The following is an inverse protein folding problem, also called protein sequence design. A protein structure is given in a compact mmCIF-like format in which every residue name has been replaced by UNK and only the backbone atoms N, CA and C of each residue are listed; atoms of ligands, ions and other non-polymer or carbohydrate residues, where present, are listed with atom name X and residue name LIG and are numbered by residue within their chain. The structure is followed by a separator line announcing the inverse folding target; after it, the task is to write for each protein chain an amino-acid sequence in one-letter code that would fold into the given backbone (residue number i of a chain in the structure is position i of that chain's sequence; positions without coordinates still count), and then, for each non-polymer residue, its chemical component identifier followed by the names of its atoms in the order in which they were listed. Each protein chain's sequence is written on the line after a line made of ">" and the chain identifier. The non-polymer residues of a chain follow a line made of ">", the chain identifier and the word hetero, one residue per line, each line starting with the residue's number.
data_IF_846909429838
#
_entry.id   IF_846909429838
#
_cell.length_a   1.000
_cell.length_b   1.000
_cell.length_c   1.000
_cell.angle_alpha   90.00
_cell.angle_beta   90.00
_cell.angle_gamma   90.00
#
_symmetry.space_group_name_H-M   'P 1'
#
loop_
_entity.id
_entity.type
_entity.pdbx_description
1 polymer ?
#
# COMPACT_ATOMS: atom_id res chain seq x y z
N UNK A 1 23.72 1.49 -5.44
CA UNK A 1 22.27 0.76 -5.22
C UNK A 1 21.43 1.49 -6.19
N UNK A 2 20.95 0.68 -7.37
CA UNK A 2 19.43 1.18 -8.37
C UNK A 2 18.74 1.08 -7.26
N UNK A 3 17.68 2.26 -6.99
CA UNK A 3 16.63 2.66 -6.28
C UNK A 3 15.50 2.45 -7.13
N UNK A 4 14.59 1.43 -6.93
CA UNK A 4 13.38 1.61 -8.09
C UNK A 4 12.41 2.42 -8.17
N UNK A 5 12.17 2.85 -9.38
CA UNK A 5 10.80 3.85 -9.02
C UNK A 5 9.65 3.53 -8.69
N UNK A 6 9.19 4.22 -7.71
CA UNK A 6 8.21 4.46 -6.96
C UNK A 6 7.13 3.45 -7.35
N UNK A 7 6.78 3.60 -8.75
CA UNK A 7 6.06 2.44 -8.79
C UNK A 7 6.17 0.74 -8.53
N UNK A 8 7.68 0.49 -8.92
CA UNK A 8 7.88 -0.59 -8.53
C UNK A 8 8.06 -0.98 -7.31
N UNK A 9 8.24 0.38 -5.80
CA UNK A 9 8.38 -0.18 -5.00
C UNK A 9 6.80 0.09 -4.50
N UNK A 10 5.30 0.84 -5.38
CA UNK A 10 4.25 0.06 -4.87
C UNK A 10 3.77 -1.12 -5.26
N UNK A 11 4.18 -1.47 -6.37
CA UNK A 11 3.81 -2.61 -6.33
C UNK A 11 4.09 -3.47 -6.04
N UNK A 12 5.50 -3.46 -4.89
CA UNK A 12 6.21 -4.00 -4.38
C UNK A 12 5.35 -4.26 -2.68
N UNK A 13 4.44 -3.45 -2.56
CA UNK A 13 3.54 -3.23 -1.48
C UNK A 13 2.68 -3.75 -1.30
N UNK A 14 1.95 -4.01 -2.58
CA UNK A 14 0.60 -4.18 -2.85
C UNK A 14 0.86 -5.95 -3.11
N UNK A 15 1.90 -6.47 -3.65
CA UNK A 15 2.11 -7.99 -3.17
C UNK A 15 2.33 -8.48 -1.66
N UNK A 16 3.10 -7.62 -1.05
CA UNK A 16 3.11 -7.88 0.37
C UNK A 16 2.13 -8.10 0.91
N UNK A 17 0.94 -7.02 0.55
CA UNK A 17 -0.27 -6.62 1.56
C UNK A 17 -1.47 -7.87 1.03
N UNK A 18 -1.42 -8.05 0.02
CA UNK A 18 -1.83 -9.40 -0.68
C UNK A 18 -1.76 -10.46 0.17
N UNK A 19 -0.55 -11.11 0.19
CA UNK A 19 -0.19 -11.84 0.54
C UNK A 19 -0.51 -12.11 2.74
N UNK A 20 -0.32 -10.86 2.92
CA UNK A 20 -1.16 -10.64 4.38
C UNK A 20 -1.95 -11.02 4.76
N UNK A 21 -3.15 -10.67 4.08
CA UNK A 21 -4.93 -10.52 4.14
C UNK A 21 -5.15 -11.30 2.84
N UNK A 22 -5.05 -12.30 3.52
CA UNK A 22 -5.69 -13.48 2.01
C UNK A 22 -7.21 -13.52 2.68
N UNK A 23 -7.79 -13.04 3.48
CA UNK A 23 -9.28 -13.10 3.94
C UNK A 23 -10.07 -11.69 2.73
N UNK A 24 -9.40 -10.72 2.27
CA UNK A 24 -9.62 -9.94 1.46
C UNK A 24 -9.21 -10.04 -0.11
N UNK A 25 -9.80 -9.67 -1.20
CA UNK A 25 -10.00 -9.84 -2.44
C UNK A 25 -8.69 -8.74 -2.90
N UNK A 26 -7.85 -9.49 -3.63
CA UNK A 26 -6.51 -9.02 -4.53
C UNK A 26 -6.99 -7.80 -4.65
N UNK A 27 -8.03 -7.39 -5.17
CA UNK A 27 -8.71 -6.14 -6.03
C UNK A 27 -9.01 -4.87 -5.17
N UNK A 28 -9.67 -5.47 -3.80
CA UNK A 28 -9.52 -4.53 -2.73
C UNK A 28 -8.46 -4.83 -1.60
N UNK A 29 -7.69 -5.03 -1.84
CA UNK A 29 -5.97 -4.73 -0.87
C UNK A 29 -5.48 -3.91 -2.46
N UNK A 30 -5.41 -3.83 -4.01
CA UNK A 30 -4.83 -2.88 -4.51
C UNK A 30 -5.50 -1.60 -4.50
N UNK A 31 -6.57 -1.37 -4.26
CA UNK A 31 -7.11 -0.34 -4.78
C UNK A 31 -7.28 0.49 -3.20
N UNK A 32 -7.37 -0.33 -2.28
CA UNK A 32 -6.60 0.30 -0.70
C UNK A 32 -5.14 1.05 -0.92
N UNK A 33 -4.27 0.02 -1.93
CA UNK A 33 -2.85 0.82 -1.41
C UNK A 33 -3.07 1.70 -2.63
N UNK A 34 -3.64 2.00 -4.04
CA UNK A 34 -3.74 2.91 -4.60
C UNK A 34 -4.48 4.42 -4.16
N UNK A 35 -5.20 3.89 -3.51
CA UNK A 35 -6.09 5.13 -2.40
C UNK A 35 -4.82 5.62 -1.69
N UNK A 36 -4.48 5.19 -0.50
CA UNK A 36 -3.39 5.37 -0.22
C UNK A 36 -2.27 6.36 -0.28
N UNK A 37 -1.96 5.63 -1.90
CA UNK A 37 -0.98 6.25 -2.56
C UNK A 37 -1.20 7.99 -2.85
N UNK A 38 -2.44 7.87 -3.25
CA UNK A 38 -3.07 9.30 -3.85
C UNK A 38 -2.94 10.63 -2.62
N UNK A 39 -3.11 9.75 -1.15
CA UNK A 39 -2.55 10.92 -0.57
C UNK A 39 -1.31 11.42 -0.60
N UNK A 40 -0.56 11.16 -0.87
CA UNK A 40 0.64 11.75 -1.09
C UNK A 40 1.93 12.05 -2.76
N UNK A 41 0.00 12.31 -3.69
CA UNK A 41 0.49 12.84 -4.67
C UNK A 41 1.62 14.26 -4.87
N UNK A 42 1.13 15.05 -4.26
CA UNK A 42 1.72 16.41 -4.00
C UNK A 42 2.64 16.61 -3.10
N UNK A 43 3.34 15.70 -2.33
CA UNK A 43 4.21 14.92 -1.55
C UNK A 43 5.59 15.21 -2.64
N UNK A 44 6.26 15.97 -2.22
CA UNK A 44 7.60 16.51 -2.70
C UNK A 44 8.81 16.19 -2.34
N UNK A 45 8.82 15.11 -0.87
CA UNK A 45 9.93 14.28 -0.72
C UNK A 45 9.08 12.77 -0.59
N UNK A 46 9.80 12.35 -1.97
CA UNK A 46 9.37 10.64 -2.55
C UNK A 46 10.10 9.51 -1.64
N UNK A 47 11.35 9.90 -0.86
CA UNK A 47 12.13 9.02 -0.30
C UNK A 47 11.18 7.86 0.60
N UNK A 48 10.06 8.50 1.08
CA UNK A 48 9.32 7.57 2.25
C UNK A 48 8.07 6.79 1.65
N UNK A 49 7.70 7.16 0.37
CA UNK A 49 6.51 7.51 0.16
C UNK A 49 6.14 5.81 0.11
N UNK A 50 6.47 4.80 -0.57
CA UNK A 50 6.28 3.66 -0.51
C UNK A 50 5.66 2.73 1.11
N UNK A 51 6.77 3.40 2.18
CA UNK A 51 6.64 2.67 3.16
C UNK A 51 5.23 3.71 3.71
N UNK A 52 4.57 4.77 3.56
CA UNK A 52 4.03 5.34 4.23
C UNK A 52 2.83 5.52 3.50
N UNK A 53 2.49 4.68 2.71
CA UNK A 53 1.49 3.94 1.83
C UNK A 53 1.10 2.80 2.17
N UNK A 54 2.25 1.84 2.46
CA UNK A 54 2.31 0.08 3.40
C UNK A 54 1.40 0.45 4.53
N UNK A 55 1.67 1.92 5.43
CA UNK A 55 1.70 2.13 6.80
C UNK A 55 -0.02 2.15 6.87
N UNK A 56 -0.07 3.18 5.53
CA UNK A 56 -1.81 3.32 5.51
C UNK A 56 -2.44 2.37 5.06
N UNK A 57 -2.27 1.83 4.15
CA UNK A 57 -3.46 0.44 3.56
C UNK A 57 -3.33 -0.58 4.21
N UNK A 58 -2.22 -0.48 5.40
CA UNK A 58 -2.47 -2.04 6.61
C UNK A 58 -3.05 -1.18 7.39
N UNK A 59 -3.58 -0.24 7.73
CA UNK A 59 -4.54 0.58 8.69
C UNK A 59 -5.60 0.23 7.79
N UNK A 60 -5.93 0.75 7.16
CA UNK A 60 -7.26 1.23 6.50
C UNK A 60 -7.94 -0.46 6.57
N UNK A 61 -6.78 -1.35 5.87
CA UNK A 61 -7.51 -2.66 6.04
C UNK A 61 -7.67 -3.84 7.00
N UNK A 62 -6.59 -3.67 8.16
CA UNK A 62 -7.22 -4.08 9.23
C UNK A 62 -8.37 -3.16 9.80
N UNK A 63 -8.82 -2.31 9.67
CA UNK A 63 -10.21 -1.61 9.85
C UNK A 63 -11.60 -2.20 9.12
N UNK A 64 -11.07 -2.85 7.83
CA UNK A 64 -11.95 -3.41 6.89
C UNK A 64 -12.12 -4.92 7.36
N UNK A 65 -11.28 -5.48 8.21
CA UNK A 65 -11.31 -6.63 8.55
C UNK A 65 -12.08 -7.01 9.99
N UNK A 66 -13.11 -7.38 10.18
CA UNK A 66 -13.89 -7.31 11.54
C UNK A 66 -12.97 -8.57 11.71
N UNK A 67 -13.24 -8.28 13.12
CA UNK A 67 -12.61 -9.36 14.33
C UNK A 67 -13.13 -10.40 14.37
N UNK A 68 -12.54 -11.52 13.72
CA UNK A 68 -12.79 -12.90 13.46
C UNK A 68 -13.14 -13.59 14.55
#
# INVERSE_FOLDING_TARGET
>A
MLRLPESEQIAAVEDRLVKRFTGISADTVRDTVATAHQHFIESTVRDYIALLVERRAFAALNTATPAS
#
